data_IF_325730584436
#
_entry.id   IF_325730584436
#
_cell.length_a   1.000
_cell.length_b   1.000
_cell.length_c   1.000
_cell.angle_alpha   90.00
_cell.angle_beta   90.00
_cell.angle_gamma   90.00
#
_symmetry.space_group_name_H-M   'P 1'
#
loop_
_entity.id
_entity.type
_entity.pdbx_description
1 polymer ?
#
# COMPACT_ATOMS: atom_id res chain seq x y z
N UNK A 1 18.25 72.08 -7.03
CA UNK A 1 19.28 71.21 -6.81
C UNK A 1 18.06 70.57 -5.36
N UNK A 2 17.57 69.75 -5.67
CA UNK A 2 16.98 68.78 -4.77
C UNK A 2 16.61 67.22 -5.30
N UNK A 3 16.94 66.72 -5.14
CA UNK A 3 16.58 64.88 -5.55
C UNK A 3 16.35 64.04 -4.46
N UNK A 4 14.85 64.10 -4.15
CA UNK A 4 14.48 63.15 -3.16
C UNK A 4 14.40 61.67 -3.51
N UNK A 5 15.62 60.86 -3.26
CA UNK A 5 15.78 59.53 -2.72
C UNK A 5 15.23 59.13 -1.91
N UNK A 6 13.79 58.25 -2.62
CA UNK A 6 12.58 57.87 -1.79
C UNK A 6 13.03 56.28 -1.83
N UNK A 7 13.60 55.60 -0.45
CA UNK A 7 14.37 54.61 -0.79
C UNK A 7 13.11 53.51 -0.44
N UNK A 8 13.18 53.11 -1.43
CA UNK A 8 12.29 51.32 -1.45
C UNK A 8 12.95 50.48 -0.79
N UNK A 9 12.72 50.43 0.51
CA UNK A 9 13.18 48.89 0.96
C UNK A 9 12.09 47.79 0.84
N UNK A 10 12.50 47.10 -0.31
CA UNK A 10 11.92 45.86 -0.76
C UNK A 10 12.83 44.74 0.21
N UNK A 11 11.58 44.53 1.37
CA UNK A 11 11.37 43.24 2.30
C UNK A 11 11.32 41.64 1.62
N UNK A 12 12.22 41.31 0.70
CA UNK A 12 12.48 40.57 -0.04
C UNK A 12 12.20 39.05 0.88
N UNK A 13 10.79 39.09 0.85
CA UNK A 13 10.18 37.72 2.06
C UNK A 13 10.54 36.33 1.42
N UNK A 14 11.63 35.59 2.00
CA UNK A 14 11.78 34.50 1.69
C UNK A 14 11.14 33.27 2.37
N UNK A 15 10.32 32.97 1.46
CA UNK A 15 9.29 31.95 1.64
C UNK A 15 9.75 30.52 1.79
N UNK A 16 10.80 30.52 3.74
CA UNK A 16 11.35 29.25 3.67
C UNK A 16 10.11 28.00 2.77
N UNK A 17 10.33 27.35 2.04
CA UNK A 17 9.40 26.16 0.78
C UNK A 17 10.00 25.40 2.49
N UNK A 18 8.90 25.06 3.34
CA UNK A 18 9.42 23.44 4.14
C UNK A 18 8.95 22.60 2.65
N UNK A 19 9.82 21.79 2.59
CA UNK A 19 9.75 20.18 2.09
C UNK A 19 8.86 19.46 2.48
N UNK A 20 7.98 19.62 2.87
CA UNK A 20 6.80 18.97 3.41
C UNK A 20 6.87 17.35 2.75
N UNK A 21 7.14 16.33 3.60
CA UNK A 21 6.96 14.79 3.31
C UNK A 21 5.97 14.23 2.36
N UNK A 22 6.11 14.17 1.45
CA UNK A 22 4.69 13.29 0.11
C UNK A 22 4.97 11.99 -0.08
N UNK A 23 3.69 11.64 -0.36
CA UNK A 23 3.60 10.42 -1.01
C UNK A 23 2.48 10.12 -1.80
N UNK A 24 2.48 9.81 -2.62
CA UNK A 24 1.20 9.10 -3.63
C UNK A 24 1.51 7.73 -4.02
N UNK A 25 0.18 7.09 -3.33
CA UNK A 25 -0.01 5.49 -3.51
C UNK A 25 -0.94 5.44 -4.79
N UNK A 26 -0.71 5.03 -6.07
CA UNK A 26 -1.83 5.06 -7.52
C UNK A 26 -2.04 3.80 -7.83
N UNK A 27 -3.13 3.27 -8.64
CA UNK A 27 -3.32 1.78 -8.67
C UNK A 27 -3.87 2.35 -10.13
N UNK A 28 -3.39 0.78 -10.98
CA UNK A 28 -3.37 0.40 -12.21
C UNK A 28 -4.18 -0.89 -12.25
N UNK A 29 -5.12 -1.15 -11.69
CA UNK A 29 -6.45 -2.29 -12.45
C UNK A 29 -6.72 -2.84 -13.88
N UNK A 30 -5.63 -3.70 -14.29
CA UNK A 30 -5.63 -4.49 -15.57
C UNK A 30 -6.49 -5.00 -15.44
N UNK A 31 -7.25 -5.72 -14.25
CA UNK A 31 -7.58 -7.33 -14.44
C UNK A 31 -9.15 -6.69 -15.24
N UNK A 32 -9.57 -6.12 -15.19
CA UNK A 32 -10.75 -5.55 -15.68
C UNK A 32 -12.12 -6.01 -14.77
N UNK A 33 -11.74 -5.90 -13.72
CA UNK A 33 -12.53 -6.72 -12.54
C UNK A 33 -12.06 -6.07 -10.89
N UNK A 34 -12.94 -6.04 -9.99
CA UNK A 34 -12.22 -6.08 -8.33
C UNK A 34 -12.30 -4.25 -8.44
N UNK A 35 -11.82 -4.67 -6.73
CA UNK A 35 -11.87 -3.19 -6.41
C UNK A 35 -10.77 -2.73 -5.93
N UNK A 36 -9.56 -2.11 -6.16
CA UNK A 36 -8.29 -1.71 -5.10
C UNK A 36 -8.44 -1.61 -3.94
N UNK A 37 -7.97 -2.30 -2.76
CA UNK A 37 -8.14 -1.94 -1.51
C UNK A 37 -7.20 -0.68 -1.23
N UNK A 38 -7.00 0.41 -0.35
CA UNK A 38 -5.64 0.94 0.37
C UNK A 38 -5.82 0.78 1.88
N UNK A 39 -5.61 0.52 2.84
CA UNK A 39 -5.70 0.53 4.09
C UNK A 39 -4.69 0.76 5.37
N UNK A 40 -5.26 1.37 5.69
CA UNK A 40 -4.15 1.75 6.69
C UNK A 40 -4.76 1.93 8.43
N UNK A 41 -4.31 1.29 8.92
CA UNK A 41 -4.81 1.41 10.68
C UNK A 41 -6.21 0.86 10.37
N UNK A 42 -6.57 -0.21 10.04
CA UNK A 42 -8.01 -0.35 10.19
C UNK A 42 -9.06 0.21 8.86
N UNK A 43 -8.28 1.27 9.04
CA UNK A 43 -9.37 2.28 7.69
C UNK A 43 -9.07 1.97 6.55
N UNK A 44 -10.11 1.96 5.46
CA UNK A 44 -10.08 1.90 4.25
C UNK A 44 -9.59 3.59 3.84
N UNK A 45 -8.75 3.60 3.05
CA UNK A 45 -8.22 4.85 3.13
C UNK A 45 -8.69 5.60 1.31
N UNK A 46 -8.64 4.11 0.41
CA UNK A 46 -9.09 4.18 -0.73
C UNK A 46 -9.60 2.92 -1.63
N UNK A 47 -10.54 3.20 -2.19
CA UNK A 47 -11.07 1.80 -3.16
C UNK A 47 -10.01 2.08 -4.68
N UNK A 48 -9.31 2.48 -4.79
CA UNK A 48 -8.44 2.81 -6.64
C UNK A 48 -8.74 4.25 -7.05
N UNK A 49 -9.02 5.18 -6.15
CA UNK A 49 -8.27 6.66 -6.86
C UNK A 49 -6.53 6.91 -6.03
N UNK A 50 -5.74 7.35 -6.71
CA UNK A 50 -4.85 7.59 -5.72
C UNK A 50 -5.22 8.56 -4.76
N UNK A 51 -4.07 8.08 -3.71
CA UNK A 51 -4.11 8.80 -2.17
C UNK A 51 -2.86 9.44 -1.98
N UNK A 52 -2.66 10.42 -1.57
CA UNK A 52 -2.05 10.92 -1.21
C UNK A 52 -1.59 11.07 0.45
N UNK A 53 -0.48 11.02 0.90
CA UNK A 53 -0.39 11.45 2.42
C UNK A 53 0.61 12.20 2.31
N UNK A 54 0.19 13.19 3.55
CA UNK A 54 1.21 14.72 3.67
C UNK A 54 1.88 14.27 5.15
N UNK A 55 2.99 13.43 5.05
CA UNK A 55 4.04 12.98 5.63
C UNK A 55 4.22 11.14 5.71
N UNK A 56 5.05 10.77 6.07
CA UNK A 56 5.39 9.24 6.42
C UNK A 56 3.66 8.62 6.48
N UNK A 57 3.92 7.62 5.74
CA UNK A 57 2.63 6.30 5.35
C UNK A 57 3.23 5.03 6.06
N UNK A 58 3.12 4.62 7.06
CA UNK A 58 3.74 3.38 7.99
C UNK A 58 2.60 2.47 7.86
N UNK A 59 2.68 1.12 7.64
CA UNK A 59 2.13 -0.01 7.90
C UNK A 59 0.70 0.17 7.11
N UNK A 60 0.59 0.27 6.07
CA UNK A 60 -0.01 0.54 4.95
C UNK A 60 -0.62 -1.18 4.21
N UNK A 61 -1.52 -1.77 3.59
CA UNK A 61 -1.67 -2.86 2.86
C UNK A 61 -2.59 -2.21 1.66
N UNK A 62 -2.18 -3.11 0.92
CA UNK A 62 -3.41 -3.08 -0.53
C UNK A 62 -3.15 -4.22 -0.98
N UNK A 63 -4.39 -4.79 -1.62
CA UNK A 63 -4.55 -5.91 -2.51
C UNK A 63 -5.99 -5.32 -3.34
N UNK A 64 -6.30 -6.55 -4.28
CA UNK A 64 -7.36 -6.14 -5.03
C UNK A 64 -8.50 -7.14 -4.28
N UNK A 65 -9.52 -6.61 -4.16
CA UNK A 65 -10.94 -6.84 -3.63
C UNK A 65 -11.63 -7.73 -4.65
N UNK A 66 -11.60 -9.19 -4.87
CA UNK A 66 -12.58 -9.70 -5.98
C UNK A 66 -13.77 -10.25 -5.57
N UNK A 67 -14.13 -10.30 -4.34
CA UNK A 67 -15.24 -10.74 -3.14
C UNK A 67 -14.68 -11.92 -2.28
N UNK A 68 -13.39 -12.30 -2.59
CA UNK A 68 -13.32 -13.17 -1.32
C UNK A 68 -12.18 -12.74 -0.65
N UNK A 69 -11.56 -11.55 -0.79
CA UNK A 69 -11.01 -11.03 0.45
C UNK A 69 -11.13 -10.59 1.80
N UNK A 70 -10.29 -11.06 2.88
CA UNK A 70 -10.76 -10.61 3.91
C UNK A 70 -10.39 -9.13 4.41
N UNK A 71 -10.96 -8.44 5.31
CA UNK A 71 -10.61 -7.11 5.26
C UNK A 71 -9.30 -6.58 5.31
N UNK A 72 -7.98 -7.66 5.84
CA UNK A 72 -6.26 -7.59 6.06
C UNK A 72 -5.64 -7.94 4.93
N UNK A 73 -6.42 -8.47 3.58
CA UNK A 73 -6.37 -9.12 2.57
C UNK A 73 -6.13 -10.43 2.51
N UNK A 74 -6.91 -11.31 3.60
CA UNK A 74 -6.39 -12.61 3.71
C UNK A 74 -7.17 -13.26 2.45
N UNK A 75 -6.51 -14.17 2.00
CA UNK A 75 -7.09 -15.05 0.68
C UNK A 75 -6.58 -14.37 -0.14
N UNK A 76 -6.08 -13.40 -0.66
CA UNK A 76 -5.65 -12.39 -1.43
C UNK A 76 -4.00 -11.98 -1.47
N UNK A 77 -3.75 -11.40 -2.82
CA UNK A 77 -2.15 -11.19 -2.26
C UNK A 77 -1.86 -10.00 -1.72
N UNK A 78 -1.42 -9.76 -0.69
CA UNK A 78 -0.92 -8.84 -0.08
C UNK A 78 -0.15 -7.68 -0.29
N UNK A 79 0.00 -6.66 -0.38
CA UNK A 79 1.07 -5.59 -0.51
C UNK A 79 1.34 -5.25 0.61
N UNK A 80 2.32 -4.90 1.01
CA UNK A 80 2.70 -4.04 2.58
C UNK A 80 3.29 -3.01 2.24
N UNK A 81 3.82 -1.88 3.03
CA UNK A 81 4.09 -0.53 2.45
C UNK A 81 4.17 0.18 3.63
N UNK A 82 6.27 0.78 3.68
CA UNK A 82 6.22 2.33 4.32
C UNK A 82 6.51 2.67 3.66
N UNK A 83 5.79 4.29 3.33
CA UNK A 83 6.23 5.38 2.74
C UNK A 83 7.24 5.87 3.73
N UNK A 84 8.33 6.42 3.73
CA UNK A 84 9.19 7.98 4.45
C UNK A 84 10.33 8.22 3.90
N UNK A 85 10.50 9.32 3.92
CA UNK A 85 11.84 9.91 3.87
C UNK A 85 13.22 9.38 4.64
N UNK A 86 13.86 8.38 4.26
CA UNK A 86 15.19 8.73 4.73
C UNK A 86 15.88 9.73 6.00
N UNK A 87 16.16 9.19 7.03
CA UNK A 87 16.48 9.65 8.23
C UNK A 87 17.76 9.08 8.64
N UNK A 88 18.15 7.35 7.73
CA UNK A 88 19.31 7.22 8.42
C UNK A 88 19.12 6.06 6.96
N UNK A 89 20.70 5.61 6.64
CA UNK A 89 20.89 4.70 5.64
C UNK A 89 19.87 3.29 5.91
N UNK A 90 18.97 2.91 4.91
CA UNK A 90 18.31 1.88 5.14
C UNK A 90 17.16 1.86 5.65
N UNK A 91 17.03 3.36 6.24
CA UNK A 91 15.49 3.75 6.72
C UNK A 91 14.18 4.68 6.03
N UNK A 92 14.93 4.56 4.92
CA UNK A 92 13.57 5.19 3.88
C UNK A 92 12.24 4.28 3.62
N UNK A 93 12.10 4.60 2.43
CA UNK A 93 10.64 3.44 1.99
C UNK A 93 10.27 2.26 1.61
N UNK A 94 10.10 1.33 1.94
CA UNK A 94 9.93 -0.29 1.79
C UNK A 94 8.26 -0.43 1.36
N UNK A 95 8.63 -1.61 0.38
CA UNK A 95 7.13 -2.49 -0.19
C UNK A 95 7.60 -3.88 -0.62
N UNK A 96 6.87 -4.89 0.24
CA UNK A 96 7.04 -6.07 -0.67
C UNK A 96 5.56 -6.68 -0.92
N UNK A 97 5.59 -8.11 -1.47
CA UNK A 97 4.55 -8.68 -1.45
C UNK A 97 4.54 -9.75 -0.51
N UNK A 98 3.38 -10.05 0.32
CA UNK A 98 3.08 -11.12 1.01
C UNK A 98 2.34 -12.43 0.61
N UNK A 99 2.54 -13.71 0.67
CA UNK A 99 1.91 -14.84 0.18
C UNK A 99 2.00 -15.47 1.33
N UNK A 100 2.32 -15.24 3.11
CA UNK A 100 1.92 -15.71 4.32
C UNK A 100 0.89 -15.83 4.46
N UNK A 101 0.41 -17.17 4.54
CA UNK A 101 -1.16 -18.11 4.96
C UNK A 101 -1.38 -16.81 6.47
N UNK A 102 -2.77 -15.88 6.20
CA UNK A 102 -3.53 -16.75 5.04
C UNK A 102 -3.39 -16.05 4.18
N UNK A 103 -2.46 -15.28 3.52
CA UNK A 103 -2.55 -14.67 2.04
C UNK A 103 -2.17 -15.56 0.81
N UNK A 104 -2.90 -15.23 0.16
CA UNK A 104 -2.91 -16.17 -0.97
C UNK A 104 -3.15 -15.29 -2.61
N UNK A 105 -2.24 -15.91 -3.57
CA UNK A 105 -2.59 -15.42 -5.02
C UNK A 105 -4.13 -15.56 -5.50
N UNK A 106 -4.62 -14.21 -5.45
CA UNK A 106 -5.60 -14.45 -6.58
C UNK A 106 -5.56 -13.85 -7.56
N UNK A 107 -5.01 -12.64 -7.74
CA UNK A 107 -4.39 -12.57 -9.21
C UNK A 107 -3.30 -11.38 -8.58
N UNK A 108 -2.70 -11.63 -10.27
CA UNK A 108 -1.34 -11.03 -10.31
C UNK A 108 -1.30 -9.97 -9.93
N UNK A 109 0.01 -9.51 -9.03
CA UNK A 109 0.43 -7.95 -8.81
C UNK A 109 1.96 -8.06 -8.44
N UNK A 110 1.79 -6.56 -8.86
CA UNK A 110 3.13 -5.59 -9.36
C UNK A 110 3.49 -4.23 -8.44
N UNK A 111 4.46 -3.77 -8.03
CA UNK A 111 4.26 -2.73 -7.31
C UNK A 111 5.55 -2.16 -8.06
N UNK A 112 5.90 -0.29 -8.61
CA UNK A 112 7.09 -0.16 -8.86
C UNK A 112 7.09 1.82 -7.82
N UNK A 113 8.03 1.99 -7.63
CA UNK A 113 8.46 3.13 -7.16
C UNK A 113 8.66 4.13 -7.90
N UNK A 114 7.76 5.46 -8.01
CA UNK A 114 8.23 6.56 -8.49
C UNK A 114 8.19 7.72 -8.00
N UNK A 115 9.07 8.84 -8.40
CA UNK A 115 9.83 9.81 -8.27
C UNK A 115 10.87 9.98 -7.67
N UNK A 116 11.51 9.08 -7.77
CA UNK A 116 12.75 8.29 -6.68
C UNK A 116 12.44 6.95 -6.92
N UNK A 117 13.74 5.74 -6.86
CA UNK A 117 13.82 4.88 -7.43
C UNK A 117 13.06 3.99 -8.62
N UNK A 118 13.32 5.24 -9.63
CA UNK A 118 11.55 4.80 -10.47
C UNK A 118 11.93 3.32 -11.23
N UNK A 119 11.02 2.46 -11.00
CA UNK A 119 10.86 0.95 -11.52
C UNK A 119 11.50 -0.08 -10.69
N UNK A 120 12.18 0.55 -9.77
CA UNK A 120 12.05 -0.48 -8.69
C UNK A 120 11.32 -0.91 -8.25
N UNK A 121 11.28 -2.38 -8.36
CA UNK A 121 9.93 -2.80 -7.34
C UNK A 121 9.60 -4.61 -7.43
N UNK A 122 8.41 -4.99 -7.11
CA UNK A 122 8.19 -6.38 -7.31
C UNK A 122 7.04 -7.02 -8.09
N UNK A 123 6.99 -8.38 -8.75
CA UNK A 123 6.26 -8.83 -9.77
C UNK A 123 5.69 -10.08 -8.93
N UNK A 124 4.70 -10.25 -8.74
CA UNK A 124 3.89 -12.19 -8.34
C UNK A 124 3.09 -12.21 -9.24
N UNK A 125 3.39 -12.71 -10.74
CA UNK A 125 1.65 -13.23 -11.28
C UNK A 125 1.61 -15.15 -10.64
N UNK A 126 2.80 -15.58 -9.89
CA UNK A 126 2.10 -16.97 -9.90
C UNK A 126 2.11 -16.99 -7.89
N UNK A 127 1.53 -18.43 -7.74
CA UNK A 127 1.20 -18.35 -5.98
C UNK A 127 2.82 -18.92 -5.26
N UNK A 128 3.52 -19.13 -6.40
CA UNK A 128 5.19 -19.37 -6.38
C UNK A 128 6.43 -18.68 -6.14
N UNK A 129 6.38 -16.98 -6.92
CA UNK A 129 6.70 -16.05 -7.34
C UNK A 129 8.16 -16.29 -6.17
N UNK A 130 9.38 -16.00 -6.95
CA UNK A 130 10.31 -15.63 -5.70
C UNK A 130 10.41 -14.38 -5.25
N UNK A 131 9.46 -13.65 -5.54
CA UNK A 131 9.90 -11.99 -5.00
C UNK A 131 8.89 -11.93 -4.18
N UNK A 132 8.03 -12.38 -3.41
CA UNK A 132 7.06 -12.84 -2.38
C UNK A 132 7.52 -13.52 -0.89
N UNK A 133 6.86 -12.91 0.06
CA UNK A 133 7.03 -13.70 1.48
C UNK A 133 6.36 -14.51 1.58
N UNK A 134 7.29 -15.93 1.52
CA UNK A 134 6.27 -17.10 2.14
C UNK A 134 6.52 -17.13 2.99
N UNK A 135 7.48 -16.95 3.90
CA UNK A 135 7.70 -17.21 5.42
C UNK A 135 8.26 -15.60 6.08
N UNK A 136 8.20 -15.59 7.26
CA UNK A 136 8.06 -13.96 8.38
C UNK A 136 9.66 -13.68 8.20
N UNK A 137 10.74 -14.10 7.48
CA UNK A 137 12.16 -14.23 7.69
C UNK A 137 12.69 -14.31 6.21
N UNK A 138 11.77 -14.04 5.22
CA UNK A 138 12.36 -13.80 3.70
C UNK A 138 12.39 -12.12 3.23
N UNK A 139 13.59 -11.94 4.52
CA UNK A 139 13.52 -10.44 3.96
C UNK A 139 14.09 -9.60 3.28
N UNK A 140 14.92 -10.77 2.16
CA UNK A 140 15.55 -10.72 0.90
C UNK A 140 14.93 -9.85 -0.41
N UNK A 141 13.20 -10.61 -0.21
CA UNK A 141 12.49 -9.97 -1.26
C UNK A 141 12.20 -8.80 -1.28
N UNK A 142 11.86 -7.87 0.20
CA UNK A 142 11.52 -6.61 0.65
C UNK A 142 11.95 -5.51 -0.83
N UNK A 143 11.62 -4.76 -0.68
CA UNK A 143 12.42 -3.53 -2.11
C UNK A 143 11.87 -2.42 -1.41
N UNK A 144 13.35 -1.67 -0.75
CA UNK A 144 13.85 -0.58 -0.33
C UNK A 144 14.03 0.67 -1.39
N UNK A 145 13.61 1.97 -1.30
CA UNK A 145 13.93 2.89 -1.66
C UNK A 145 14.79 4.24 -0.68
N UNK A 146 15.52 4.61 -1.00
CA UNK A 146 16.08 5.65 -0.02
C UNK A 146 16.38 7.31 -0.69
N UNK A 147 15.03 7.39 -1.62
CA UNK A 147 15.06 8.86 -1.94
C UNK A 147 13.86 9.78 -1.40
N UNK A 148 13.67 10.88 -1.51
CA UNK A 148 12.59 11.32 -0.33
C UNK A 148 11.59 11.63 -1.58
N UNK A 149 10.44 11.30 -1.03
CA UNK A 149 8.77 12.04 -1.38
C UNK A 149 8.67 11.07 -2.32
N UNK A 150 8.82 9.54 -2.28
CA UNK A 150 9.04 8.38 -3.70
C UNK A 150 7.39 8.16 -3.55
N UNK A 151 6.58 7.89 -4.50
CA UNK A 151 5.57 7.68 -4.62
C UNK A 151 5.15 5.62 -5.16
N UNK A 152 3.93 5.45 -5.17
CA UNK A 152 4.08 3.81 -5.03
C UNK A 152 2.78 3.96 -6.49
N UNK A 153 3.47 2.76 -7.39
CA UNK A 153 2.52 2.26 -8.17
C UNK A 153 1.94 1.00 -8.38
N UNK A 154 0.67 0.42 -7.60
CA UNK A 154 0.55 -0.67 -7.73
C UNK A 154 -0.09 -1.63 -9.07
N UNK A 155 0.37 -2.27 -9.17
CA UNK A 155 -0.47 -2.72 -10.54
C UNK A 155 -1.36 -3.94 -10.46
N UNK A 156 -2.17 -4.87 -10.79
CA UNK A 156 -3.05 -5.73 -10.96
C UNK A 156 -3.27 -6.18 -12.04
N UNK A 157 -2.79 -7.60 -12.25
CA UNK A 157 -2.89 -8.24 -13.32
C UNK A 157 -1.61 -6.97 -14.67
N UNK A 158 -0.33 -7.25 -14.40
CA UNK A 158 0.74 -6.20 -15.47
C UNK A 158 0.43 -6.66 -16.45
N UNK A 159 0.47 -8.49 -16.52
CA UNK A 159 0.26 -8.84 -18.05
C UNK A 159 -0.78 -8.83 -18.85
N UNK A 160 -1.79 -8.82 -18.51
CA UNK A 160 -2.85 -8.25 -18.93
C UNK A 160 -3.44 -7.99 -19.97
N UNK A 161 -2.49 -7.11 -20.22
CA UNK A 161 -2.70 -5.88 -21.54
C UNK A 161 -1.76 -6.81 -22.94
N UNK A 162 -0.84 -7.26 -22.44
CA UNK A 162 -0.11 -8.02 -23.43
C UNK A 162 -1.50 -8.99 -24.04
N UNK A 163 -2.01 -8.62 -25.57
CA UNK A 163 -2.44 -9.41 -26.26
C UNK A 163 -1.79 -10.62 -26.13
N UNK A 164 -2.95 -11.98 -25.77
CA UNK A 164 -2.48 -13.40 -25.79
C UNK A 164 -1.97 -13.13 -27.26
N UNK A 165 -0.10 -13.84 -27.05
CA UNK A 165 0.78 -13.89 -28.14
C UNK A 165 0.39 -15.24 -28.70
N UNK A 166 -0.72 -15.16 -29.73
CA UNK A 166 -1.00 -16.19 -30.44
C UNK A 166 0.37 -16.35 -31.57
N UNK A 167 1.56 -16.95 -30.80
CA UNK A 167 2.50 -17.28 -31.75
C UNK A 167 1.72 -19.11 -31.78
N UNK A 168 1.92 -19.39 -32.95
CA UNK A 168 1.24 -20.51 -32.91
C UNK A 168 2.70 -21.16 -33.15
N UNK A 169 2.35 -22.60 -32.10
CA UNK A 169 3.67 -23.03 -32.06
C UNK A 169 4.24 -23.88 -33.06
N UNK A 170 5.34 -22.87 -34.23
CA UNK A 170 5.22 -23.84 -35.32
C UNK A 170 5.86 -25.38 -35.04
N UNK A 171 5.42 -25.88 -35.16
CA UNK A 171 5.35 -27.91 -35.18
C UNK A 171 6.53 -28.11 -36.37
N UNK A 172 7.67 -27.70 -36.45
CA UNK A 172 8.69 -27.92 -37.29
C UNK A 172 8.65 -29.93 -37.56
N UNK A 173 7.66 -30.43 -38.54
CA UNK A 173 7.93 -31.45 -39.10
C UNK A 173 6.79 -31.71 -40.03
N UNK A 174 6.96 -31.18 -41.53
CA UNK A 174 5.89 -31.94 -42.44
C UNK A 174 6.25 -31.63 -44.04
N UNK A 175 7.09 -32.66 -44.81
CA UNK A 175 7.35 -32.52 -46.51
C UNK A 175 6.36 -31.83 -46.74
N UNK A 176 6.60 -31.31 -48.23
CA UNK A 176 6.16 -30.78 -49.16
C UNK A 176 5.09 -32.14 -50.23
N UNK A 177 4.08 -31.48 -50.02
CA UNK A 177 3.10 -32.54 -51.58
C UNK A 177 2.60 -31.28 -51.84
N UNK A 178 2.54 -31.77 -53.19
CA UNK A 178 1.79 -30.38 -54.23
C UNK A 178 0.17 -30.42 -54.58
N UNK A 179 -0.13 -29.10 -54.97
CA UNK A 179 -1.49 -28.34 -54.92
C UNK A 179 -2.39 -29.20 -55.64
N UNK A 180 -3.64 -28.82 -55.51
CA UNK A 180 -4.20 -27.77 -56.49
C UNK A 180 -5.47 -26.98 -55.95
N UNK A 181 -5.57 -25.91 -56.46
CA UNK A 181 -6.84 -25.56 -57.37
C UNK A 181 -8.28 -25.04 -56.37
N UNK A 182 -8.44 -23.50 -56.25
CA UNK A 182 -9.39 -22.97 -56.70
C UNK A 182 -11.15 -23.19 -56.13
N UNK A 183 -11.55 -23.20 -55.38
CA UNK A 183 -13.18 -22.51 -54.94
C UNK A 183 -13.31 -21.30 -54.67
N UNK A 184 -13.99 -20.00 -55.22
CA UNK A 184 -15.04 -19.47 -54.61
C UNK A 184 -16.10 -19.15 -55.05
N UNK A 185 -16.39 -18.62 -54.67
CA UNK A 185 -17.67 -18.33 -53.61
C UNK A 185 -19.17 -17.98 -53.14
N UNK A 186 -19.90 -18.30 -51.92
CA UNK A 186 -21.03 -18.15 -52.08
C UNK A 186 -21.76 -17.34 -51.03
N UNK A 187 -22.34 -16.36 -51.08
CA UNK A 187 -23.19 -15.41 -50.07
C UNK A 187 -24.44 -16.26 -49.68
N UNK A 188 -25.09 -16.11 -48.72
CA UNK A 188 -26.45 -16.16 -48.03
C UNK A 188 -26.87 -14.98 -47.16
N UNK A 189 -27.83 -14.34 -47.24
CA UNK A 189 -28.67 -13.76 -46.13
C UNK A 189 -29.68 -14.42 -45.63
N UNK A 190 -29.76 -13.80 -44.28
CA UNK A 190 -31.29 -13.77 -43.68
C UNK A 190 -31.22 -12.96 -42.39
N UNK A 191 -31.42 -11.17 -42.30
CA UNK A 191 -33.16 -11.61 -41.74
C UNK A 191 -33.72 -11.54 -40.62
N UNK A 192 -34.17 -10.62 -39.73
CA UNK A 192 -34.88 -10.27 -38.96
C UNK A 192 -34.93 -11.25 -37.93
N UNK A 193 -34.21 -10.29 -36.57
CA UNK A 193 -36.00 -9.78 -35.69
C UNK A 193 -35.69 -8.63 -34.51
N UNK A 194 -36.59 -7.80 -34.53
CA UNK A 194 -36.50 -6.95 -33.43
C UNK A 194 -37.91 -7.15 -32.32
N UNK A 195 -37.79 -7.55 -30.92
CA UNK A 195 -38.70 -7.87 -29.77
C UNK A 195 -38.14 -6.94 -28.62
N UNK A 196 -39.23 -6.33 -28.86
CA UNK A 196 -39.63 -5.57 -27.35
C UNK A 196 -40.18 -6.55 -26.57
N UNK A 197 -40.03 -6.04 -25.01
CA UNK A 197 -40.29 -6.05 -23.79
C UNK A 197 -39.97 -5.27 -22.58
N UNK A 198 -40.55 -4.52 -22.10
CA UNK A 198 -41.36 -3.45 -21.65
C UNK A 198 -41.90 -4.04 -20.15
N UNK A 199 -41.64 -3.68 -18.84
CA UNK A 199 -41.50 -3.54 -17.50
C UNK A 199 -42.61 -4.41 -16.80
N UNK A 200 -41.65 -4.96 -15.77
CA UNK A 200 -42.70 -4.67 -14.40
C UNK A 200 -42.16 -4.94 -13.13
N UNK A 201 -41.62 -4.72 -11.98
CA UNK A 201 -41.61 -5.06 -10.56
C UNK A 201 -41.86 -4.29 -9.93
N UNK A 202 -43.25 -4.01 -8.91
CA UNK A 202 -43.62 -3.61 -7.81
C UNK A 202 -43.37 -4.69 -6.59
N UNK A 203 -42.73 -4.01 -5.43
CA UNK A 203 -43.32 -4.20 -4.10
C UNK A 203 -42.57 -3.78 -2.80
N UNK A 204 -42.42 -3.02 -2.28
CA UNK A 204 -42.03 -2.51 -0.38
C UNK A 204 -42.79 -3.35 0.20
N UNK A 205 -42.15 -3.94 1.23
CA UNK A 205 -42.74 -4.39 2.33
C UNK A 205 -42.60 -3.61 3.61
N UNK A 206 -43.47 -3.11 3.89
CA UNK A 206 -43.71 -2.48 5.43
C UNK A 206 -42.56 -2.68 6.53
N UNK A 207 -42.22 -1.69 7.13
CA UNK A 207 -40.59 -1.68 8.10
C UNK A 207 -42.31 -1.53 10.01
N UNK A 208 -42.17 -3.06 10.33
CA UNK A 208 -42.69 -3.51 11.04
C UNK A 208 -41.87 -2.99 12.91
N UNK A 209 -42.74 -2.15 13.89
CA UNK A 209 -42.39 -1.49 14.58
C UNK A 209 -42.09 -2.94 15.89
N UNK A 210 -41.00 -3.32 16.45
CA UNK A 210 -41.43 -3.61 17.61
C UNK A 210 -41.10 -3.43 18.51
N UNK A 211 -41.37 -3.59 19.71
CA UNK A 211 -41.23 -3.29 20.73
C UNK A 211 -39.82 -2.80 22.33
N UNK A 212 -39.98 -2.47 22.84
CA UNK A 212 -38.30 -3.00 23.81
C UNK A 212 -39.11 -3.93 24.72
N UNK A 213 -37.31 -4.11 25.20
CA UNK A 213 -37.71 -4.83 26.50
C UNK A 213 -36.49 -4.05 27.89
N UNK A 214 -37.40 -2.93 28.52
CA UNK A 214 -36.03 -3.05 29.79
C UNK A 214 -35.83 -3.55 30.66
N UNK A 215 -34.37 -3.89 31.10
CA UNK A 215 -33.28 -4.78 32.07
C UNK A 215 -32.86 -3.24 32.61
N UNK A 216 -33.07 -3.56 33.34
CA UNK A 216 -32.23 -3.46 34.77
C UNK A 216 -31.02 -2.94 35.04
N UNK A 217 -31.19 -1.86 35.78
CA UNK A 217 -29.78 -1.56 36.11
C UNK A 217 -28.94 -1.87 37.12
N UNK A 218 -27.99 -2.23 36.92
CA UNK A 218 -26.52 -2.84 37.87
C UNK A 218 -25.38 -1.99 38.15
N UNK A 219 -25.34 -1.26 39.42
CA UNK A 219 -24.45 -0.15 39.67
C UNK A 219 -23.59 -1.30 40.10
N UNK A 220 -22.18 -0.07 39.85
CA UNK A 220 -20.76 -0.67 40.74
C UNK A 220 -20.50 0.12 41.10
N UNK A 221 -19.73 -0.03 42.76
CA UNK A 221 -19.34 0.56 43.83
C UNK A 221 -18.10 1.60 43.73
N UNK A 222 -18.22 2.21 44.04
CA UNK A 222 -16.83 3.51 43.57
C UNK A 222 -15.64 2.91 44.55
N UNK A 223 -14.49 2.66 43.68
CA UNK A 223 -12.72 2.66 44.19
C UNK A 223 -12.28 3.74 44.47
N UNK A 224 -11.56 4.10 45.17
CA UNK A 224 -11.12 5.07 45.79
C UNK A 224 -10.18 5.44 45.58
N UNK A 225 -10.07 6.66 44.16
CA UNK A 225 -8.67 7.19 43.85
C UNK A 225 -7.99 7.80 45.11
N UNK A 226 -6.66 7.04 44.99
CA UNK A 226 -5.53 7.25 46.07
C UNK A 226 -4.55 8.58 44.88
N UNK A 227 -5.35 10.33 45.68
CA UNK A 227 -4.33 10.78 45.36
C UNK A 227 -2.76 10.89 45.87
N UNK A 228 -1.84 10.86 44.22
CA UNK A 228 -0.19 10.64 44.66
C UNK A 228 0.02 12.16 44.94
N UNK A 229 0.76 12.75 45.92
CA UNK A 229 1.01 14.28 45.71
C UNK A 229 2.35 14.49 44.74
N UNK A 230 2.56 15.65 43.84
CA UNK A 230 3.36 16.05 43.09
C UNK A 230 4.46 16.42 44.16
N UNK A 231 5.46 16.12 43.44
CA UNK A 231 7.22 16.71 44.58
C UNK A 231 7.36 17.36 43.39
N UNK A 232 7.72 18.51 43.68
CA UNK A 232 8.79 19.80 42.60
C UNK A 232 9.83 19.19 42.44
N UNK A 233 10.10 18.69 41.36
CA UNK A 233 11.69 18.37 40.78
C UNK A 233 12.13 19.24 40.43
N UNK A 234 13.58 19.82 41.08
CA UNK A 234 14.26 20.77 41.26
C UNK A 234 14.99 21.63 39.53
N UNK A 235 15.20 22.47 39.60
CA UNK A 235 15.54 22.93 38.13
C UNK A 235 16.73 22.29 37.85
N UNK A 236 17.63 21.62 36.58
CA UNK A 236 18.08 21.19 36.11
C UNK A 236 19.05 22.66 35.18
N UNK A 237 21.00 22.57 35.70
CA UNK A 237 21.15 23.60 35.07
C UNK A 237 21.50 23.71 33.49
N UNK A 238 21.55 24.88 32.58
CA UNK A 238 21.91 24.70 31.06
C UNK A 238 22.65 23.81 30.34
N UNK A 239 22.89 23.46 29.48
CA UNK A 239 23.90 22.93 28.96
C UNK A 239 24.52 23.82 28.65
N UNK A 240 25.75 24.07 28.75
CA UNK A 240 26.96 24.76 28.06
C UNK A 240 27.48 23.98 27.11
N UNK A 241 27.40 24.87 25.72
CA UNK A 241 27.73 24.42 24.55
C UNK A 241 29.39 24.21 24.32
N UNK A 242 29.70 23.08 24.33
CA UNK A 242 30.96 22.83 23.97
C UNK A 242 31.00 22.14 22.71
N UNK A 243 31.63 22.65 21.76
CA UNK A 243 31.59 21.98 20.14
C UNK A 243 32.43 20.48 20.66
N UNK A 244 32.27 19.53 19.91
CA UNK A 244 33.22 18.21 19.95
C UNK A 244 32.55 17.43 18.86
N UNK A 245 33.28 17.72 17.67
CA UNK A 245 32.97 16.68 16.03
C UNK A 245 32.87 15.34 16.90
N UNK A 246 31.15 15.04 16.04
CA UNK A 246 31.24 13.59 16.09
C UNK A 246 32.44 12.30 15.86
N UNK A 247 32.34 11.65 16.70
CA UNK A 247 33.50 10.54 16.68
C UNK A 247 32.73 9.40 15.97
N UNK A 248 33.09 8.72 14.68
CA UNK A 248 32.28 7.86 13.85
C UNK A 248 32.73 6.57 14.33
N UNK A 249 32.52 6.07 15.61
CA UNK A 249 32.45 5.28 16.48
C UNK A 249 31.06 4.82 16.83
N UNK A 250 30.42 5.99 16.98
CA UNK A 250 29.15 5.56 18.05
C UNK A 250 27.94 4.92 16.87
N UNK A 251 28.03 5.47 15.97
CA UNK A 251 26.90 4.83 15.31
C UNK A 251 26.53 3.21 14.59
N UNK A 252 27.93 1.82 15.26
CA UNK A 252 28.12 0.67 15.03
C UNK A 252 27.31 -0.14 16.00
N UNK A 253 27.10 0.77 17.48
CA UNK A 253 27.02 0.93 19.22
C UNK A 253 25.58 0.37 18.79
N UNK A 254 24.87 1.36 17.94
CA UNK A 254 23.54 2.19 17.93
C UNK A 254 22.56 0.66 16.94
N UNK A 255 23.06 0.53 16.11
CA UNK A 255 22.64 -0.67 15.26
C UNK A 255 22.69 -1.70 16.04
N UNK A 256 23.37 -2.44 16.47
CA UNK A 256 23.63 -4.03 17.46
C UNK A 256 22.86 -3.53 18.45
N UNK A 257 22.56 -2.18 19.46
CA UNK A 257 21.63 -2.23 20.16
C UNK A 257 19.88 -2.61 20.03
N UNK A 258 19.74 -1.73 18.89
CA UNK A 258 18.44 -1.88 18.24
C UNK A 258 18.07 -3.26 17.48
N UNK A 259 19.18 -3.83 17.20
CA UNK A 259 18.74 -5.13 16.74
C UNK A 259 18.78 -6.33 17.90
N UNK A 260 19.09 -6.01 19.02
CA UNK A 260 19.17 -6.95 20.22
C UNK A 260 17.44 -6.49 20.65
N UNK A 261 16.94 -5.36 20.87
CA UNK A 261 15.95 -4.98 21.27
C UNK A 261 14.88 -5.82 20.55
N UNK A 262 14.74 -5.50 19.15
CA UNK A 262 13.89 -6.23 17.92
C UNK A 262 14.03 -7.66 18.33
N UNK A 263 14.92 -8.38 18.57
CA UNK A 263 14.81 -9.43 18.90
C UNK A 263 14.08 -10.18 20.03
N UNK A 264 14.11 -9.36 21.03
CA UNK A 264 13.45 -9.35 22.47
C UNK A 264 11.54 -8.95 22.54
N UNK A 265 11.72 -7.89 21.64
CA UNK A 265 10.38 -7.71 21.14
C UNK A 265 9.66 -9.08 20.51
N UNK A 266 9.90 -9.67 19.82
CA UNK A 266 9.46 -10.28 19.01
C UNK A 266 9.60 -11.54 19.74
N UNK A 267 10.66 -12.26 20.86
CA UNK A 267 10.23 -13.25 21.09
C UNK A 267 9.46 -13.20 22.49
N UNK A 268 9.01 -11.78 22.84
CA UNK A 268 7.58 -11.29 23.78
C UNK A 268 6.56 -11.46 22.67
N UNK A 269 6.31 -11.03 21.65
CA UNK A 269 4.91 -11.75 21.09
C UNK A 269 4.71 -12.60 20.76
N UNK A 270 5.94 -13.57 20.99
CA UNK A 270 5.52 -15.26 20.60
C UNK A 270 5.21 -15.70 21.90
N UNK A 271 5.82 -15.15 22.54
CA UNK A 271 5.32 -15.95 24.23
C UNK A 271 3.58 -15.24 24.32
N UNK A 272 3.38 -14.25 24.52
CA UNK A 272 2.06 -13.90 24.83
C UNK A 272 1.41 -14.09 23.77
N UNK A 273 1.07 -14.83 22.66
CA UNK A 273 0.02 -15.11 21.78
C UNK A 273 -0.68 -13.86 21.18
N UNK A 274 -0.15 -12.80 21.33
CA UNK A 274 -0.66 -11.76 20.71
C UNK A 274 0.54 -11.37 19.03
N UNK A 275 -0.25 -11.91 18.08
CA UNK A 275 -0.07 -11.86 16.98
C UNK A 275 -1.33 -11.06 16.54
#
# INVERSE_FOLDING_TARGET
MAFTFVSALAALAFAAVANAESHTISFNNQCGKGTPQLIQGGTVLSTGQPYTSNGAFSSGIAYLQTGECGFNGENCALLEMTLNNPTCAGCGSSTDISLITPHALNVPVAFSYQGGCDGQGATCTTGTCKTAFFAPDDTQVQVACQADNVNLLITFCPDASSPPSSKPAATSSAKPAPSPSSVAPVPSSSKVQASSSAAASPASPSVVATSAPAVVAAAPSPSLVASSASAPVAAAPSPSVSGTTPDRGTCQNQSKRNAARAKREHRRRLAEGSF
#
